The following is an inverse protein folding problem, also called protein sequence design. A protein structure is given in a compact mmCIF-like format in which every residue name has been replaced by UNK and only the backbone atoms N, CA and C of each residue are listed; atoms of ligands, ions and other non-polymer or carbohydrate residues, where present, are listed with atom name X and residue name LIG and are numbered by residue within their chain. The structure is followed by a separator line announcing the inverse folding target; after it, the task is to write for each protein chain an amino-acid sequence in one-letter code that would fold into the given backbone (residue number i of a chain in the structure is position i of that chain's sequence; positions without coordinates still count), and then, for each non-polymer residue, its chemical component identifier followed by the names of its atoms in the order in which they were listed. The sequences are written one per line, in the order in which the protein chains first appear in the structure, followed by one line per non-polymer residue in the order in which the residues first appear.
data_IF_501678917426
#
_entry.id   IF_501678917426
#
_cell.length_a   1.000
_cell.length_b   1.000
_cell.length_c   1.000
_cell.angle_alpha   90.00
_cell.angle_beta   90.00
_cell.angle_gamma   90.00
#
_symmetry.space_group_name_H-M   'P 1'
#
loop_
_entity.id
_entity.type
_entity.pdbx_description
1 polymer ?
#
# COMPACT_ATOMS: atom_id res chain seq x y z
N UNK A 1 6.59 -23.79 8.15
CA UNK A 1 6.91 -22.88 6.99
C UNK A 1 6.60 -21.92 7.67
N UNK A 2 7.83 -21.01 7.40
CA UNK A 2 7.96 -19.38 7.87
C UNK A 2 6.71 -18.61 7.24
N UNK A 3 6.05 -17.85 7.79
CA UNK A 3 4.69 -17.00 7.34
C UNK A 3 5.29 -16.09 6.59
N UNK A 4 4.57 -16.13 5.63
CA UNK A 4 4.84 -14.29 4.47
C UNK A 4 5.33 -13.41 5.53
N UNK A 5 6.17 -12.62 4.95
CA UNK A 5 6.55 -11.10 5.41
C UNK A 5 5.72 -10.09 4.56
N UNK A 6 5.61 -9.24 5.45
CA UNK A 6 4.27 -8.12 4.71
C UNK A 6 4.71 -6.47 5.02
N UNK A 7 4.67 -5.70 3.82
CA UNK A 7 5.20 -4.83 3.64
C UNK A 7 4.13 -3.71 2.93
N UNK A 8 3.56 -2.99 3.89
CA UNK A 8 2.35 -1.96 3.58
C UNK A 8 2.80 -0.58 2.95
N UNK A 9 1.87 -0.37 1.84
CA UNK A 9 2.01 1.44 1.68
C UNK A 9 0.79 2.08 1.72
N UNK A 10 0.91 3.08 2.91
CA UNK A 10 -0.08 3.64 3.17
C UNK A 10 0.26 5.28 2.97
N UNK A 11 -0.91 6.05 2.86
CA UNK A 11 -0.57 7.27 2.68
C UNK A 11 -1.42 8.44 3.65
N UNK A 12 -1.13 9.61 3.69
CA UNK A 12 -1.95 10.89 4.13
C UNK A 12 -2.92 11.23 3.32
N UNK A 13 -3.37 10.54 1.88
CA UNK A 13 -4.04 11.53 1.39
C UNK A 13 -4.49 9.78 0.07
N UNK A 14 -5.30 10.37 -1.09
CA UNK A 14 -5.18 9.78 -2.25
C UNK A 14 -4.41 10.49 -3.26
N UNK A 15 -3.93 9.84 -4.03
CA UNK A 15 -3.19 10.17 -5.24
C UNK A 15 -1.73 10.87 -4.69
N UNK A 16 -1.31 10.04 -3.41
CA UNK A 16 -0.26 10.41 -2.92
C UNK A 16 1.17 10.07 -3.73
N UNK A 17 0.80 8.66 -4.49
CA UNK A 17 1.95 7.76 -5.44
C UNK A 17 1.93 6.41 -4.75
N UNK A 18 0.82 5.81 -4.01
CA UNK A 18 0.70 4.81 -3.42
C UNK A 18 1.05 3.84 -4.44
N UNK A 19 0.05 3.55 -5.16
CA UNK A 19 0.57 2.36 -6.79
C UNK A 19 1.41 2.50 -7.32
N UNK A 20 2.48 3.46 -7.38
CA UNK A 20 3.26 3.88 -8.05
C UNK A 20 4.66 3.23 -7.46
N UNK A 21 4.14 3.28 -6.08
CA UNK A 21 5.64 2.73 -5.17
C UNK A 21 5.41 1.81 -4.77
N UNK A 22 4.05 0.97 -4.53
CA UNK A 22 3.93 -0.55 -4.06
C UNK A 22 4.51 -1.05 -5.71
N UNK A 23 4.01 -0.71 -6.96
CA UNK A 23 4.72 -1.20 -8.20
C UNK A 23 6.17 -1.57 -8.18
N UNK A 24 6.43 -0.56 -7.72
CA UNK A 24 8.44 -0.28 -7.87
C UNK A 24 8.97 -1.39 -7.02
N UNK A 25 8.01 -1.63 -5.09
CA UNK A 25 9.21 -2.36 -4.58
C UNK A 25 8.70 -3.49 -4.91
N UNK A 26 7.56 -4.14 -5.41
CA UNK A 26 6.98 -5.26 -6.17
C UNK A 26 8.30 -5.70 -7.36
N UNK A 27 8.68 -4.86 -8.10
CA UNK A 27 9.82 -5.10 -9.03
C UNK A 27 10.98 -5.08 -8.10
N UNK A 28 11.66 -4.51 -7.35
CA UNK A 28 12.61 -4.14 -6.60
C UNK A 28 12.89 -6.12 -6.14
N UNK A 29 11.77 -6.18 -5.68
CA UNK A 29 11.69 -7.67 -4.39
C UNK A 29 12.09 -9.02 -5.33
N UNK A 30 10.88 -8.53 -6.65
CA UNK A 30 11.21 -9.45 -7.23
C UNK A 30 12.85 -9.65 -7.84
N UNK A 31 13.07 -8.78 -8.32
CA UNK A 31 14.44 -8.72 -8.96
C UNK A 31 15.74 -8.93 -7.89
N UNK A 32 15.31 -9.04 -6.55
CA UNK A 32 16.12 -9.62 -5.83
C UNK A 32 16.37 -11.09 -5.17
N UNK A 33 15.25 -11.85 -6.48
CA UNK A 33 14.94 -12.95 -6.44
C UNK A 33 13.65 -13.50 -5.29
N UNK A 34 12.78 -12.66 -4.76
CA UNK A 34 11.55 -13.05 -3.83
C UNK A 34 10.91 -13.20 -4.61
N UNK A 35 10.13 -14.26 -4.20
CA UNK A 35 8.67 -14.68 -4.66
C UNK A 35 7.96 -13.51 -3.73
N UNK A 36 7.18 -13.06 -4.19
CA UNK A 36 6.29 -11.78 -4.10
C UNK A 36 4.82 -11.20 -5.11
N UNK A 37 3.72 -11.36 -3.77
CA UNK A 37 2.87 -10.87 -4.46
C UNK A 37 2.37 -9.49 -3.98
N UNK A 38 1.17 -8.23 -4.94
CA UNK A 38 0.69 -7.26 -4.26
C UNK A 38 -0.46 -7.59 -3.74
N UNK A 39 -1.11 -7.22 -3.36
CA UNK A 39 -2.15 -7.29 -2.00
C UNK A 39 -3.22 -5.76 -2.28
N UNK A 40 -4.14 -5.37 -2.22
CA UNK A 40 -4.70 -4.11 -2.23
C UNK A 40 -6.61 -5.02 -1.70
N UNK A 41 -6.31 -4.88 -0.43
CA UNK A 41 -8.23 -5.49 0.21
C UNK A 41 -9.40 -5.31 -0.52
N UNK A 42 -9.47 -3.52 -0.74
CA UNK A 42 -10.14 -2.91 -1.19
C UNK A 42 -9.84 -2.25 -2.33
N UNK A 43 -10.16 -2.22 -3.33
CA UNK A 43 -9.71 -0.85 -4.34
C UNK A 43 -10.98 -0.24 -4.89
N UNK A 44 -11.33 1.16 -5.37
CA UNK A 44 -12.36 1.73 -5.50
C UNK A 44 -11.85 2.50 -7.48
N UNK A 45 -12.25 1.76 -8.17
CA UNK A 45 -11.63 2.27 -9.52
C UNK A 45 -12.57 1.57 -11.01
N UNK A 46 -13.24 2.30 -11.51
CA UNK A 46 -13.64 1.83 -13.48
C UNK A 46 -12.79 1.37 -14.09
N UNK A 47 -11.49 1.47 -13.82
CA UNK A 47 -10.25 0.68 -14.42
C UNK A 47 -10.26 -0.44 -13.92
N UNK A 48 -10.68 -1.32 -14.65
CA UNK A 48 -10.10 -2.70 -14.54
C UNK A 48 -9.30 -3.66 -15.24
N UNK A 49 -8.92 -4.81 -15.19
CA UNK A 49 -7.84 -5.73 -15.90
C UNK A 49 -9.09 -7.02 -15.80
N UNK A 50 -9.03 -8.11 -16.82
CA UNK A 50 -9.32 -9.29 -16.88
C UNK A 50 -7.80 -10.69 -16.31
N UNK A 51 -8.45 -11.23 -14.98
CA UNK A 51 -7.48 -12.37 -14.90
C UNK A 51 -7.25 -13.23 -16.20
N UNK A 52 -6.13 -14.46 -15.86
CA UNK A 52 -6.26 -15.49 -16.80
C UNK A 52 -7.55 -16.39 -16.64
N UNK A 53 -8.02 -16.04 -15.44
CA UNK A 53 -9.19 -17.30 -15.08
C UNK A 53 -10.57 -16.51 -15.13
N UNK A 54 -10.91 -15.03 -15.91
CA UNK A 54 -12.24 -14.35 -16.13
C UNK A 54 -12.26 -13.47 -15.16
N UNK A 55 -11.73 -13.63 -14.14
CA UNK A 55 -12.26 -12.74 -12.74
C UNK A 55 -11.68 -11.08 -13.18
N UNK A 56 -12.39 -10.17 -12.72
CA UNK A 56 -11.59 -8.83 -12.70
C UNK A 56 -10.80 -8.27 -11.47
N UNK A 57 -9.67 -7.34 -11.40
CA UNK A 57 -9.34 -6.87 -10.55
C UNK A 57 -9.05 -5.46 -10.92
N UNK A 58 -8.79 -4.77 -9.92
CA UNK A 58 -8.35 -3.01 -10.12
C UNK A 58 -6.42 -3.62 -11.28
N UNK A 59 -6.83 -2.08 -11.93
CA UNK A 59 -5.58 -2.05 -13.05
C UNK A 59 -4.35 -2.25 -12.86
N UNK A 60 -4.25 -1.21 -11.91
CA UNK A 60 -3.54 -1.29 -10.57
C UNK A 60 -2.62 -2.13 -10.00
N UNK A 61 -3.61 -3.14 -9.77
CA UNK A 61 -2.65 -4.38 -8.78
C UNK A 61 -2.60 -5.49 -9.90
N UNK A 62 -3.09 -5.35 -11.28
CA UNK A 62 -2.49 -6.00 -12.50
C UNK A 62 -0.97 -5.88 -12.77
N UNK A 63 -1.14 -4.67 -12.86
CA UNK A 63 0.02 -3.75 -13.16
C UNK A 63 1.08 -4.50 -12.11
N UNK A 64 1.16 -4.29 -10.75
CA UNK A 64 2.00 -5.05 -9.48
C UNK A 64 2.03 -6.43 -9.63
N UNK A 65 1.09 -7.05 -9.87
CA UNK A 65 1.54 -8.30 -9.96
C UNK A 65 2.19 -8.78 -11.30
N UNK A 66 2.20 -8.45 -12.72
CA UNK A 66 2.89 -8.17 -13.47
C UNK A 66 4.93 -7.71 -12.96
N UNK A 67 4.68 -6.51 -12.35
CA UNK A 67 5.99 -6.01 -11.71
C UNK A 67 6.64 -7.16 -10.60
N UNK A 68 5.75 -7.74 -10.08
CA UNK A 68 6.60 -8.83 -9.19
C UNK A 68 6.98 -10.38 -10.43
N UNK A 69 6.86 -10.52 -11.53
CA UNK A 69 6.91 -11.35 -12.32
C UNK A 69 5.66 -12.41 -12.23
N UNK A 70 4.59 -12.36 -11.55
CA UNK A 70 3.37 -13.03 -11.40
C UNK A 70 2.13 -13.26 -12.22
N UNK A 71 1.39 -13.77 -12.59
CA UNK A 71 0.07 -13.46 -13.18
C UNK A 71 -1.03 -13.09 -12.03
N UNK A 72 -1.92 -11.95 -12.59
CA UNK A 72 -2.75 -11.23 -11.94
C UNK A 72 -4.00 -11.71 -11.34
N UNK A 73 -3.83 -12.04 -10.16
CA UNK A 73 -4.95 -12.85 -9.14
C UNK A 73 -5.94 -12.27 -8.99
N UNK A 74 -7.09 -13.31 -8.63
CA UNK A 74 -8.05 -11.95 -8.21
C UNK A 74 -7.72 -11.88 -6.70
N UNK A 75 -7.81 -12.76 -5.79
CA UNK A 75 -6.97 -12.92 -4.58
C UNK A 75 -5.87 -11.46 -4.05
N UNK A 76 -5.86 -11.13 -5.32
CA UNK A 76 -4.60 -9.72 -5.24
C UNK A 76 -5.38 -8.37 -4.78
N UNK A 77 -6.47 -8.52 -5.30
CA UNK A 77 -8.12 -7.66 -5.04
C UNK A 77 -9.04 -8.02 -4.73
N UNK A 78 -9.24 -8.65 -3.68
CA UNK A 78 -10.48 -9.29 -3.28
C UNK A 78 -11.87 -8.85 -3.68
N UNK A 79 -11.79 -7.21 -3.25
CA UNK A 79 -12.96 -6.36 -3.55
C UNK A 79 -12.70 -5.44 -3.94
N UNK A 80 -13.32 -5.33 -5.42
CA UNK A 80 -13.65 -3.97 -6.10
C UNK A 80 -14.51 -3.32 -6.16
N UNK A 81 -14.92 -1.57 -6.44
CA UNK A 81 -15.80 -1.05 -5.75
C UNK A 81 -15.56 -0.10 -7.19
N UNK A 82 -17.10 -0.23 -8.24
CA UNK A 82 -16.61 0.66 -9.55
C UNK A 82 -18.11 1.38 -9.38
N UNK A 83 -17.40 2.69 -9.34
CA UNK A 83 -18.45 3.91 -8.68
C UNK A 83 -19.75 3.51 -10.25
N UNK A 84 -20.88 3.56 -10.44
CA UNK A 84 -21.99 3.79 -11.02
C UNK A 84 -22.56 5.20 -11.16
N UNK A 85 -23.10 5.81 -9.90
CA UNK A 85 -23.49 7.36 -9.75
C UNK A 85 -22.92 7.86 -8.12
N UNK A 86 -23.13 9.13 -7.98
CA UNK A 86 -22.73 9.59 -6.48
C UNK A 86 -22.96 8.82 -5.54
N UNK A 87 -23.92 7.72 -5.22
CA UNK A 87 -23.85 7.62 -3.74
C UNK A 87 -24.04 5.54 -4.55
N UNK A 88 -23.85 5.22 -5.85
CA UNK A 88 -24.08 3.51 -5.97
C UNK A 88 -22.61 3.38 -6.92
N UNK A 89 -21.93 2.24 -6.37
CA UNK A 89 -21.00 1.22 -6.41
C UNK A 89 -21.45 0.02 -6.93
N UNK A 90 -21.04 -0.75 -8.23
CA UNK A 90 -21.18 -2.25 -8.14
C UNK A 90 -19.66 -2.75 -7.60
N UNK A 91 -20.67 -3.73 -6.61
CA UNK A 91 -19.50 -4.73 -6.05
C UNK A 91 -18.78 -6.06 -6.58
N UNK A 92 -17.56 -6.13 -6.50
CA UNK A 92 -17.06 -6.77 -7.06
C UNK A 92 -16.42 -7.55 -6.42
N UNK A 93 -16.89 -8.92 -5.88
CA UNK A 93 -15.86 -9.58 -4.93
C UNK A 93 -15.35 -11.02 -5.25
N UNK A 94 -14.18 -11.16 -5.32
CA UNK A 94 -12.95 -12.36 -6.07
C UNK A 94 -13.69 -12.54 -7.75
N UNK A 95 -13.41 -11.15 -7.83
CA UNK A 95 -13.54 -10.87 -9.56
C UNK A 95 -14.82 -11.16 -10.42
N UNK A 96 -16.28 -11.27 -9.54
CA UNK A 96 -17.26 -11.30 -9.70
C UNK A 96 -18.04 -10.45 -9.32
N UNK A 97 -18.95 -10.02 -10.24
CA UNK A 97 -20.24 -8.92 -9.49
C UNK A 97 -21.12 -9.40 -8.91
N UNK A 98 -21.48 -9.07 -7.94
CA UNK A 98 -22.46 -9.40 -6.93
C UNK A 98 -23.71 -8.15 -6.47
N UNK A 99 -23.73 -7.17 -7.24
CA UNK A 99 -24.31 -6.19 -7.18
C UNK A 99 -24.13 -5.05 -7.44
N UNK A 100 -25.14 -4.22 -7.13
CA UNK A 100 -24.94 -2.94 -7.11
C UNK A 100 -25.53 -2.01 -5.90
N UNK A 101 -24.37 -1.74 -4.45
CA UNK A 101 -24.37 -1.15 -3.53
C UNK A 101 -24.79 0.37 -3.06
N UNK A 102 -25.01 0.85 -2.32
CA UNK A 102 -25.76 2.23 -2.38
C UNK A 102 -24.74 2.10 -0.95
N UNK A 103 -23.73 3.56 -1.12
CA UNK A 103 -22.69 3.99 -0.69
C UNK A 103 -22.98 3.76 1.32
N UNK A 104 -23.59 3.83 1.58
CA UNK A 104 -24.31 3.40 3.37
C UNK A 104 -24.36 1.88 3.64
N UNK A 105 -24.82 1.41 2.75
CA UNK A 105 -25.15 -0.30 2.88
C UNK A 105 -23.44 -0.82 2.28
N UNK A 106 -22.47 -0.21 1.95
CA UNK A 106 -21.51 -1.05 1.70
C UNK A 106 -20.72 -0.93 3.08
N UNK A 107 -20.33 0.23 3.07
CA UNK A 107 -19.83 0.93 4.80
C UNK A 107 -19.99 -0.27 6.26
N UNK A 108 -21.49 -0.68 5.73
CA UNK A 108 -22.26 -1.48 6.74
C UNK A 108 -21.42 -3.24 6.49
N UNK A 109 -21.65 -3.33 5.03
CA UNK A 109 -21.04 -4.46 5.15
C UNK A 109 -19.66 -4.97 5.22
N UNK A 110 -18.93 -3.98 5.51
CA UNK A 110 -17.34 -3.96 6.19
C UNK A 110 -16.68 -5.48 6.99
N UNK A 111 -18.09 -5.86 7.78
CA UNK A 111 -17.88 -7.26 8.57
C UNK A 111 -18.16 -8.74 8.19
N UNK A 112 -19.20 -8.33 7.00
CA UNK A 112 -19.61 -9.47 5.75
C UNK A 112 -18.86 -9.77 5.05
N UNK A 113 -18.02 -8.81 4.60
CA UNK A 113 -16.65 -8.67 3.66
C UNK A 113 -15.32 -9.35 4.09
N UNK A 114 -14.64 -8.68 5.50
CA UNK A 114 -13.80 -9.14 5.96
C UNK A 114 -13.08 -10.40 6.18
N UNK A 115 -14.00 -11.19 5.45
CA UNK A 115 -13.48 -12.97 5.79
C UNK A 115 -13.22 -13.07 4.52
N UNK A 116 -13.75 -12.50 3.45
CA UNK A 116 -13.22 -12.50 1.89
C UNK A 116 -11.58 -11.92 1.73
N UNK A 117 -11.53 -10.68 2.51
CA UNK A 117 -9.84 -10.04 2.30
C UNK A 117 -9.15 -11.36 3.42
N UNK A 118 -9.49 -11.74 4.47
CA UNK A 118 -8.41 -12.58 4.68
C UNK A 118 -8.34 -13.76 4.75
N UNK A 119 -9.39 -14.25 4.16
CA UNK A 119 -8.76 -15.78 3.19
C UNK A 119 -7.99 -15.43 2.05
N UNK A 120 -8.49 -14.35 1.08
CA UNK A 120 -7.59 -14.08 -0.13
C UNK A 120 -6.00 -13.52 0.32
N UNK A 121 -5.98 -13.13 1.81
CA UNK A 121 -4.32 -12.57 2.11
C UNK A 121 -3.89 -14.11 2.57
N UNK A 122 -4.39 -15.10 3.48
CA UNK A 122 -4.06 -15.66 3.74
C UNK A 122 -3.37 -16.67 2.46
N UNK A 123 -4.53 -16.83 1.51
CA UNK A 123 -4.12 -17.66 0.37
C UNK A 123 -2.79 -17.64 -0.56
N UNK A 124 -2.62 -16.43 -0.38
CA UNK A 124 -1.22 -15.52 -0.55
C UNK A 124 -0.05 -15.89 0.36
N UNK A 125 -0.03 -15.59 0.91
CA UNK A 125 0.60 -15.98 1.97
C UNK A 125 1.13 -17.08 2.37
N UNK A 126 0.54 -18.22 1.76
CA UNK A 126 1.01 -19.55 1.77
C UNK A 126 1.62 -19.81 0.87
N UNK A 127 2.00 -18.80 -0.39
CA UNK A 127 2.66 -19.11 -1.73
C UNK A 127 4.08 -18.39 -1.66
N UNK A 128 3.71 -17.60 -1.13
CA UNK A 128 4.55 -16.06 -1.49
C UNK A 128 5.41 -15.94 -0.30
N UNK A 129 6.33 -15.33 -0.25
CA UNK A 129 7.59 -14.74 0.90
C UNK A 129 7.27 -13.52 1.00
N UNK A 130 6.79 -12.35 0.42
CA UNK A 130 6.55 -11.03 0.69
C UNK A 130 5.48 -10.95 0.01
N UNK A 131 4.45 -10.04 1.01
CA UNK A 131 2.96 -9.69 0.58
C UNK A 131 3.32 -7.94 0.34
N UNK A 132 3.46 -7.55 -0.53
CA UNK A 132 3.54 -5.75 -0.83
C UNK A 132 2.23 -5.67 -0.67
N UNK A 133 1.83 -4.81 0.07
CA UNK A 133 0.28 -4.14 0.74
C UNK A 133 -0.19 -2.82 0.18
N UNK A 134 -1.06 -2.36 -0.55
CA UNK A 134 -1.23 -1.14 -1.08
C UNK A 134 -2.70 -0.52 0.12
N UNK A 135 -2.29 0.26 0.48
CA UNK A 135 -3.62 0.88 1.40
C UNK A 135 -4.41 1.92 0.35
N UNK A 136 -5.43 2.41 1.02
CA UNK A 136 -6.70 3.13 0.55
C UNK A 136 -7.08 3.97 0.93
N UNK A 137 -6.84 5.83 0.49
CA UNK A 137 -7.04 7.04 1.41
C UNK A 137 -5.94 7.52 2.03
N UNK A 138 -6.86 7.53 3.62
CA UNK A 138 -5.40 7.59 4.23
C UNK A 138 -6.28 6.91 5.62
N UNK A 139 -4.91 6.21 6.45
CA UNK A 139 -5.43 5.88 7.99
C UNK A 139 -5.87 6.75 9.02
N UNK A 140 -6.15 7.79 8.37
CA UNK A 140 -6.51 8.84 9.66
C UNK A 140 -7.84 9.69 9.26
N UNK A 141 -8.56 8.68 8.48
CA UNK A 141 -9.75 8.76 8.26
C UNK A 141 -10.98 8.03 9.06
N UNK A 142 -10.85 9.02 10.63
CA UNK A 142 -10.97 8.11 11.54
C UNK A 142 -12.64 7.91 11.80
N UNK A 143 -13.47 8.96 11.51
CA UNK A 143 -14.67 8.53 11.03
C UNK A 143 -15.11 7.27 10.14
N UNK A 144 -14.51 6.92 9.36
CA UNK A 144 -14.92 5.38 8.85
C UNK A 144 -13.94 4.32 9.10
N UNK A 145 -13.19 4.11 10.37
CA UNK A 145 -12.44 3.86 11.01
C UNK A 145 -12.88 2.25 11.47
N UNK A 146 -14.57 2.02 11.81
CA UNK A 146 -14.84 1.07 11.91
C UNK A 146 -15.48 0.18 11.03
N UNK A 147 -15.08 0.99 9.53
CA UNK A 147 -15.30 -0.02 8.36
C UNK A 147 -13.80 0.27 7.54
N UNK A 148 -12.56 0.33 8.35
CA UNK A 148 -11.66 0.18 7.26
C UNK A 148 -11.24 -1.39 7.36
N UNK A 149 -11.31 -1.67 6.35
CA UNK A 149 -10.90 -2.75 5.81
C UNK A 149 -9.56 -2.98 4.53
N UNK A 150 -9.15 -1.55 4.77
CA UNK A 150 -8.02 -0.88 3.44
C UNK A 150 -6.48 -0.45 3.93
N UNK A 151 -6.51 -0.32 5.25
CA UNK A 151 -5.61 0.34 5.95
C UNK A 151 -4.68 -0.34 7.47
N UNK A 152 -5.42 0.47 8.48
CA UNK A 152 -4.36 -0.36 10.01
C UNK A 152 -5.11 -1.72 9.98
N UNK A 153 -6.19 -2.07 9.77
CA UNK A 153 -7.19 -3.50 10.02
C UNK A 153 -6.31 -4.08 9.01
N UNK A 154 -5.94 -3.92 7.90
CA UNK A 154 -5.34 -4.94 7.27
C UNK A 154 -3.50 -4.97 7.78
N UNK A 155 -3.02 -3.72 7.61
CA UNK A 155 -1.93 -4.23 8.50
C UNK A 155 -1.79 -5.15 9.65
N UNK A 156 -2.33 -4.75 10.47
CA UNK A 156 -2.77 -5.90 12.01
C UNK A 156 -2.88 -7.13 11.59
N UNK A 157 -3.59 -7.77 10.22
CA UNK A 157 -3.77 -9.12 10.28
C UNK A 157 -2.30 -9.61 9.15
N UNK A 158 -1.85 -8.44 8.61
CA UNK A 158 -0.59 -9.10 7.83
C UNK A 158 0.50 -9.28 8.87
N UNK A 159 0.49 -8.40 9.65
CA UNK A 159 1.54 -8.17 10.35
C UNK A 159 2.08 -7.39 10.07
N UNK A 160 2.16 -6.61 9.35
CA UNK A 160 2.51 -5.78 8.26
C UNK A 160 3.89 -4.57 8.42
N UNK A 161 4.35 -4.42 8.24
CA UNK A 161 5.71 -2.91 8.59
C UNK A 161 4.93 -2.10 7.32
N UNK A 162 4.71 -0.96 8.12
CA UNK A 162 4.02 -0.04 7.59
C UNK A 162 4.79 1.25 6.90
N UNK A 163 5.10 1.45 5.56
CA UNK A 163 5.42 2.90 4.69
C UNK A 163 4.35 4.14 5.19
N UNK A 164 4.48 5.10 5.23
CA UNK A 164 3.88 6.19 5.54
C UNK A 164 4.14 7.43 4.26
N UNK A 165 3.53 7.45 3.19
CA UNK A 165 3.80 8.40 1.95
C UNK A 165 2.81 9.70 1.85
N UNK A 166 3.50 10.78 2.16
CA UNK A 166 2.97 12.26 1.97
C UNK A 166 3.50 12.64 0.32
N UNK A 167 3.08 13.74 0.01
CA UNK A 167 2.92 14.37 -1.41
C UNK A 167 3.19 15.44 -1.14
N UNK A 168 4.50 16.16 -1.23
CA UNK A 168 5.35 16.98 -1.28
C UNK A 168 4.33 18.30 -2.02
N UNK A 169 3.81 18.32 -3.47
CA UNK A 169 3.47 18.79 -4.47
C UNK A 169 2.01 19.85 -4.04
N UNK A 170 1.51 19.07 -2.98
CA UNK A 170 0.18 19.84 -2.74
C UNK A 170 0.29 20.95 -1.52
N UNK A 171 1.73 20.77 -0.87
CA UNK A 171 2.05 21.48 0.21
C UNK A 171 1.51 21.39 1.58
N UNK A 172 2.33 21.37 2.91
CA UNK A 172 1.87 21.05 4.21
C UNK A 172 1.94 19.60 4.12
N UNK A 173 3.13 19.13 3.36
CA UNK A 173 3.69 17.59 3.90
C UNK A 173 3.92 17.10 5.22
N UNK A 174 4.75 18.28 6.19
CA UNK A 174 4.68 17.98 7.95
C UNK A 174 3.66 18.17 8.24
N UNK A 175 2.35 18.58 8.05
CA UNK A 175 1.53 18.45 8.98
C UNK A 175 0.99 17.34 8.62
N UNK A 176 0.30 16.95 7.00
CA UNK A 176 0.14 15.45 6.41
C UNK A 176 0.52 14.44 7.32
N UNK A 177 1.88 14.42 7.29
CA UNK A 177 2.51 13.26 7.62
C UNK A 177 2.94 13.34 9.49
N UNK A 178 3.08 14.02 10.42
CA UNK A 178 3.33 14.50 11.74
C UNK A 178 1.50 13.75 12.24
N UNK A 179 0.30 14.68 11.61
CA UNK A 179 -0.62 14.50 12.12
C UNK A 179 -1.23 13.09 11.56
N UNK A 180 -1.01 12.63 10.75
CA UNK A 180 -1.48 11.17 10.34
C UNK A 180 -0.80 9.97 11.54
N UNK A 181 0.76 10.55 11.66
CA UNK A 181 0.94 9.83 12.90
C UNK A 181 0.30 9.96 14.34
N UNK A 182 -0.44 10.85 14.44
CA UNK A 182 -0.69 11.57 16.08
C UNK A 182 -1.82 11.14 15.74
N UNK A 183 -3.03 10.81 14.56
CA UNK A 183 -4.38 10.53 14.76
C UNK A 183 -4.19 8.60 14.92
N UNK A 184 -3.22 7.75 15.01
CA UNK A 184 -2.93 6.31 15.04
C UNK A 184 -2.99 5.98 16.57
N UNK A 185 -3.73 5.18 16.64
CA UNK A 185 -3.74 4.41 17.88
C UNK A 185 -1.91 4.14 17.96
N UNK A 186 -1.66 3.89 19.68
CA UNK A 186 0.12 3.46 19.71
C UNK A 186 0.53 2.60 19.23
N UNK A 187 -0.72 1.13 19.32
CA UNK A 187 -0.50 -0.03 18.35
C UNK A 187 -0.33 0.05 17.22
N UNK A 188 -1.05 1.23 16.35
CA UNK A 188 -1.09 1.88 14.76
C UNK A 188 0.08 2.05 14.24
N UNK A 189 0.22 3.27 15.02
CA UNK A 189 1.63 4.06 15.09
C UNK A 189 3.25 3.37 15.56
N UNK A 190 3.20 2.20 15.97
CA UNK A 190 4.23 1.22 16.25
C UNK A 190 4.30 0.25 14.89
N UNK A 191 3.23 0.19 13.75
CA UNK A 191 3.72 -0.65 13.04
C UNK A 191 4.50 0.78 11.91
N UNK A 192 4.31 2.00 11.82
CA UNK A 192 4.90 2.87 10.93
C UNK A 192 6.38 2.78 10.97
N UNK A 193 7.46 1.92 10.14
CA UNK A 193 8.60 2.06 10.07
C UNK A 193 9.27 3.28 9.30
N UNK A 194 8.60 4.30 8.09
CA UNK A 194 9.46 5.00 7.41
C UNK A 194 8.52 5.71 6.92
N UNK A 195 8.96 7.31 6.60
CA UNK A 195 8.20 8.04 6.56
C UNK A 195 8.74 8.27 4.31
N UNK A 196 7.67 8.74 3.70
CA UNK A 196 8.04 8.88 2.69
C UNK A 196 7.63 10.30 1.89
N UNK A 197 8.56 10.91 1.69
CA UNK A 197 8.10 12.65 1.00
C UNK A 197 8.04 12.59 -0.44
N UNK A 198 6.92 11.80 -0.90
CA UNK A 198 7.20 11.68 -2.77
C UNK A 198 6.73 12.97 -3.39
N UNK A 199 7.02 13.07 -4.99
CA UNK A 199 6.72 13.80 -5.78
C UNK A 199 7.69 14.99 -5.44
N UNK A 200 9.24 14.79 -4.91
CA UNK A 200 9.83 15.77 -4.56
C UNK A 200 10.54 16.35 -6.40
N UNK A 201 10.43 18.08 -6.58
CA UNK A 201 11.18 18.55 -7.29
C UNK A 201 12.30 19.22 -7.24
N UNK A 202 13.40 18.98 -7.57
CA UNK A 202 14.23 19.76 -7.83
C UNK A 202 15.74 18.86 -7.27
N UNK A 203 16.33 19.64 -6.67
CA UNK A 203 17.53 19.25 -5.70
C UNK A 203 16.70 18.46 -4.34
N UNK A 204 17.23 17.51 -4.54
CA UNK A 204 16.54 17.08 -2.97
C UNK A 204 17.49 17.23 -1.75
N UNK A 205 18.76 17.75 -1.92
CA UNK A 205 19.56 18.73 -0.90
C UNK A 205 19.25 19.56 -0.59
N UNK A 206 18.22 20.33 -0.94
CA UNK A 206 17.56 21.21 -0.73
C UNK A 206 16.32 21.03 0.57
N UNK A 207 16.35 19.99 0.67
CA UNK A 207 15.36 19.16 1.96
C UNK A 207 15.87 18.35 2.78
N UNK A 208 17.35 18.63 3.31
CA UNK A 208 17.62 18.04 4.15
C UNK A 208 17.55 18.57 5.33
N UNK A 209 17.38 19.74 5.66
CA UNK A 209 16.67 20.10 6.70
C UNK A 209 14.97 19.91 6.93
N UNK A 210 14.73 19.23 5.99
CA UNK A 210 13.03 19.09 6.18
C UNK A 210 12.99 17.70 6.51
N UNK A 211 14.05 16.70 6.09
CA UNK A 211 13.96 15.18 6.07
C UNK A 211 14.61 15.37 7.72
N UNK A 212 15.67 16.12 8.39
CA UNK A 212 15.68 16.06 9.52
C UNK A 212 14.34 16.35 10.59
N UNK A 213 13.74 17.59 10.23
CA UNK A 213 13.07 17.71 11.22
C UNK A 213 11.76 16.69 11.34
N UNK A 214 11.66 15.86 10.41
CA UNK A 214 10.23 15.28 10.20
C UNK A 214 11.21 14.00 10.79
N UNK A 215 11.96 13.36 10.71
CA UNK A 215 13.24 12.23 11.31
C UNK A 215 13.18 12.26 12.91
N UNK A 216 13.37 13.55 13.48
CA UNK A 216 13.58 14.08 14.75
C UNK A 216 11.46 14.01 15.64
N UNK A 217 11.06 14.78 15.10
CA UNK A 217 9.53 14.87 15.16
C UNK A 217 8.74 13.42 15.50
N UNK A 218 9.06 12.61 14.46
CA UNK A 218 8.72 11.42 13.87
C UNK A 218 9.06 10.22 14.70
N UNK A 219 10.18 10.12 15.26
CA UNK A 219 11.76 9.02 15.70
C UNK A 219 12.00 8.20 14.37
N UNK A 220 11.61 8.54 12.86
CA UNK A 220 11.10 7.72 12.42
C UNK A 220 12.54 7.91 11.04
N UNK A 221 12.68 6.80 9.89
CA UNK A 221 13.84 7.37 8.96
C UNK A 221 12.96 7.98 7.93
N UNK A 222 13.40 9.15 7.01
CA UNK A 222 12.47 9.52 6.04
C UNK A 222 13.21 9.66 4.12
N UNK A 223 12.40 9.17 4.01
CA UNK A 223 12.95 9.28 2.63
C UNK A 223 12.29 10.28 1.18
N UNK A 224 13.02 10.89 0.90
CA UNK A 224 12.85 11.60 -0.21
C UNK A 224 12.65 11.13 -1.84
N UNK A 225 11.37 10.82 -2.30
CA UNK A 225 11.55 10.57 -3.69
C UNK A 225 11.48 11.11 -4.91
N UNK A 226 11.79 11.73 -5.72
CA UNK A 226 11.76 12.34 -6.97
C UNK A 226 10.37 11.99 -7.62
N UNK A 227 10.10 13.09 -7.98
CA UNK A 227 8.62 13.23 -9.03
C UNK A 227 9.48 12.58 -10.14
N UNK A 228 9.20 11.35 -10.42
CA UNK A 228 9.59 10.51 -11.79
C UNK A 228 8.25 10.81 -12.83
N UNK A 229 8.72 11.89 -13.77
CA UNK A 229 8.11 12.35 -15.08
C UNK A 229 8.70 11.07 -16.24
N UNK A 230 9.44 9.91 -15.55
CA UNK A 230 9.87 8.55 -16.63
C UNK A 230 10.26 7.62 -15.55
N UNK A 231 9.58 6.75 -15.77
CA UNK A 231 10.18 5.49 -14.36
C UNK A 231 11.57 4.57 -15.42
N UNK A 232 12.78 5.48 -15.62
CA UNK A 232 13.71 5.32 -16.11
C UNK A 232 14.27 3.95 -15.30
N UNK A 233 14.48 2.34 -15.84
CA UNK A 233 14.99 1.18 -14.87
C UNK A 233 16.34 1.84 -14.34
N UNK A 234 17.32 2.51 -15.06
CA UNK A 234 18.30 3.08 -14.48
C UNK A 234 18.16 3.69 -13.31
N UNK A 235 16.89 4.70 -12.97
CA UNK A 235 17.05 5.11 -11.91
C UNK A 235 16.39 4.67 -10.63
N UNK A 236 16.25 3.24 -10.98
CA UNK A 236 15.65 2.53 -9.66
C UNK A 236 16.96 1.88 -9.21
N UNK A 237 18.04 1.34 -10.32
CA UNK A 237 19.16 0.83 -9.89
C UNK A 237 19.97 1.67 -9.19
N UNK A 238 20.04 2.97 -9.57
CA UNK A 238 20.89 3.91 -8.04
C UNK A 238 20.48 4.16 -7.28
N UNK A 239 19.37 4.43 -6.86
CA UNK A 239 18.24 4.34 -5.60
C UNK A 239 18.56 3.37 -4.91
N UNK A 240 18.42 2.06 -5.99
CA UNK A 240 18.74 0.67 -5.07
C UNK A 240 19.71 0.17 -4.52
N UNK A 241 20.76 0.89 -4.77
CA UNK A 241 21.92 0.49 -4.45
C UNK A 241 22.21 1.56 -3.17
N UNK A 242 21.76 2.45 -2.82
CA UNK A 242 21.82 3.25 -1.40
C UNK A 242 20.41 2.52 -0.42
N UNK A 243 19.47 1.85 -1.44
CA UNK A 243 18.09 1.48 -0.58
C UNK A 243 18.53 0.30 -0.05
N UNK A 244 19.26 -1.03 -0.90
CA UNK A 244 19.19 -2.56 -0.78
C UNK A 244 19.94 -2.96 0.62
N UNK A 245 20.74 -2.19 1.60
CA UNK A 245 20.86 -2.60 2.85
C UNK A 245 19.89 -2.11 3.63
N UNK A 246 19.03 -1.29 3.14
CA UNK A 246 17.99 -0.57 4.63
C UNK A 246 16.33 -0.98 4.17
N UNK A 247 16.26 -2.02 2.72
CA UNK A 247 14.88 -2.37 2.41
C UNK A 247 15.07 -3.53 3.22
N UNK A 248 16.13 -4.15 2.62
CA UNK A 248 16.27 -5.54 2.95
C UNK A 248 16.53 -5.66 4.91
N UNK A 249 17.06 -4.91 5.36
CA UNK A 249 16.85 -4.78 6.77
C UNK A 249 15.46 -4.19 7.65
N UNK A 250 14.63 -3.67 6.71
CA UNK A 250 13.42 -3.39 6.98
C UNK A 250 12.49 -4.99 6.83
N UNK A 251 13.49 -5.82 5.83
CA UNK A 251 12.75 -7.36 5.80
C UNK A 251 13.36 -8.04 6.85
N UNK A 252 14.55 -7.61 6.91
CA UNK A 252 15.26 -8.62 8.09
C UNK A 252 15.18 -8.35 9.55
N UNK A 253 14.75 -7.43 10.19
CA UNK A 253 15.03 -6.88 11.40
C UNK A 253 13.64 -7.18 12.31
N UNK A 254 12.42 -7.34 11.30
CA UNK A 254 11.34 -7.81 11.83
C UNK A 254 11.02 -9.40 12.29
N UNK A 255 12.78 -10.16 12.11
CA UNK A 255 12.91 -11.64 12.70
C UNK A 255 13.88 -11.77 13.64
N UNK A 256 14.37 -10.38 14.59
CA UNK A 256 15.02 -10.60 15.82
C UNK A 256 13.90 -10.19 17.03
N UNK A 257 12.76 -9.44 17.39
CA UNK A 257 11.86 -9.55 18.00
C UNK A 257 11.08 -10.39 18.14
N UNK A 258 11.75 -11.50 18.54
CA UNK A 258 10.75 -12.12 20.22
C UNK A 258 11.59 -12.72 21.32
#
# INVERSE_FOLDING_TARGET
MTRARALMVQGTASGVGKSVLTTALCRVLHEEGFRVAPFKAQNMSLNAAVTAKGGEIGRAQAAQAYAAGVSPRVAMNPILLKPEADNRSQLVVLGRATGAYATEAYWGAGNTLWPVVRAALAELRREFEIIVIEGAGSPAELNLRHADMANMRVAAEADASVILVGDIERGGVFAQLLGTLDLLSPSERARVRALVVNKFRGDASLFEDGVRILSERARLPVYVLPRSSRIRTSAITTTSSRLRPRVLGFATSAAHAT
#
